data_IF_564536482282
#
_entry.id   IF_564536482282
#
_cell.length_a   1.000
_cell.length_b   1.000
_cell.length_c   1.000
_cell.angle_alpha   90.00
_cell.angle_beta   90.00
_cell.angle_gamma   90.00
#
_symmetry.space_group_name_H-M   'P 1'
#
loop_
_entity.id
_entity.type
_entity.pdbx_description
1 polymer ?
#
# COMPACT_ATOMS: atom_id res chain seq x y z
N UNK A 1 47.85 -33.45 -6.35
CA UNK A 1 49.16 -32.75 -5.95
C UNK A 1 49.02 -31.64 -5.62
N UNK A 2 49.50 -30.75 -4.63
CA UNK A 2 49.62 -29.81 -4.38
C UNK A 2 51.00 -28.39 -5.49
N UNK A 3 50.38 -27.28 -5.81
CA UNK A 3 50.61 -25.89 -6.51
C UNK A 3 51.72 -26.16 -7.31
N UNK A 4 51.61 -25.40 -8.36
CA UNK A 4 51.62 -23.60 -8.41
C UNK A 4 51.94 -23.27 -10.00
N UNK A 5 51.47 -22.19 -10.05
CA UNK A 5 51.63 -20.94 -10.47
C UNK A 5 50.82 -19.88 -11.04
N UNK A 6 49.80 -19.11 -10.22
CA UNK A 6 49.10 -18.08 -11.13
C UNK A 6 49.86 -16.77 -11.16
N UNK A 7 50.07 -16.67 -12.56
CA UNK A 7 50.52 -15.11 -12.73
C UNK A 7 48.75 -14.35 -13.32
N UNK A 8 49.32 -13.39 -12.57
CA UNK A 8 48.09 -11.97 -12.29
C UNK A 8 48.76 -11.26 -13.55
N UNK A 9 47.76 -10.86 -14.59
CA UNK A 9 47.93 -9.58 -15.44
C UNK A 9 46.77 -8.60 -15.07
N UNK A 10 47.86 -7.40 -15.24
CA UNK A 10 47.10 -5.94 -15.07
C UNK A 10 46.64 -5.39 -16.19
N UNK A 11 45.94 -5.05 -16.90
CA UNK A 11 46.05 -4.02 -17.80
C UNK A 11 44.96 -3.11 -17.66
N UNK A 12 45.49 -1.70 -17.71
CA UNK A 12 45.20 -0.40 -17.77
C UNK A 12 45.36 0.52 -18.73
N UNK A 13 44.11 0.76 -19.75
CA UNK A 13 44.14 1.82 -20.30
C UNK A 13 43.16 3.22 -19.80
N UNK A 14 43.93 4.66 -19.68
CA UNK A 14 43.07 5.54 -19.10
C UNK A 14 43.28 6.66 -20.14
N UNK A 15 42.36 7.49 -20.22
CA UNK A 15 42.53 9.19 -19.93
C UNK A 15 40.75 9.55 -19.44
N UNK A 16 41.19 10.25 -18.49
CA UNK A 16 40.26 10.90 -17.57
C UNK A 16 39.26 10.80 -16.74
N UNK A 17 39.71 10.58 -15.31
CA UNK A 17 38.86 10.85 -13.92
C UNK A 17 38.00 10.10 -13.60
N UNK A 18 38.47 9.44 -12.30
CA UNK A 18 37.73 8.36 -11.13
C UNK A 18 37.66 6.88 -11.76
N UNK A 19 38.60 6.13 -11.87
CA UNK A 19 38.54 4.68 -11.81
C UNK A 19 37.74 4.48 -10.44
N UNK A 20 36.82 3.72 -10.39
CA UNK A 20 35.58 3.10 -9.73
C UNK A 20 35.75 1.52 -9.71
N UNK A 21 36.62 0.75 -10.25
CA UNK A 21 36.61 -0.68 -10.44
C UNK A 21 37.76 -1.14 -11.17
N UNK A 22 38.36 -1.89 -10.32
CA UNK A 22 40.00 -2.89 -10.94
C UNK A 22 38.51 -4.61 -11.05
N UNK A 23 38.89 -5.02 -12.32
CA UNK A 23 38.40 -6.08 -12.34
C UNK A 23 39.75 -7.15 -12.41
N UNK A 24 39.79 -8.32 -11.99
CA UNK A 24 40.58 -9.53 -11.62
C UNK A 24 39.88 -10.89 -12.00
N UNK A 25 40.44 -11.64 -12.82
CA UNK A 25 40.02 -12.84 -12.97
C UNK A 25 40.83 -13.82 -13.15
N UNK A 26 40.06 -15.14 -12.66
CA UNK A 26 41.15 -16.69 -12.49
C UNK A 26 40.12 -17.62 -13.35
N UNK A 27 40.78 -18.08 -14.23
CA UNK A 27 39.87 -19.56 -14.76
C UNK A 27 40.45 -20.87 -13.78
N UNK A 28 39.13 -21.43 -13.54
CA UNK A 28 39.19 -22.61 -13.39
C UNK A 28 37.85 -23.29 -13.48
N UNK A 29 37.01 -23.81 -14.06
CA UNK A 29 35.84 -24.71 -14.35
C UNK A 29 34.53 -23.81 -14.51
N UNK A 30 34.48 -22.85 -15.30
CA UNK A 30 33.04 -22.27 -15.98
C UNK A 30 31.90 -22.39 -15.09
N UNK A 31 32.05 -21.57 -14.03
CA UNK A 31 30.71 -20.16 -13.59
C UNK A 31 31.63 -19.12 -13.35
N UNK A 32 31.01 -17.64 -13.48
CA UNK A 32 31.45 -16.39 -13.01
C UNK A 32 30.64 -16.22 -12.05
N UNK A 33 31.08 -15.93 -10.99
CA UNK A 33 30.19 -15.59 -9.79
C UNK A 33 30.73 -13.72 -9.15
N UNK A 34 29.94 -12.63 -9.42
CA UNK A 34 29.76 -11.09 -9.11
C UNK A 34 29.89 -11.43 -7.43
N UNK A 35 31.09 -11.10 -6.91
CA UNK A 35 31.36 -10.80 -5.53
C UNK A 35 30.84 -9.23 -4.81
N UNK A 36 29.84 -9.02 -4.62
CA UNK A 36 29.39 -7.60 -4.60
C UNK A 36 28.21 -7.63 -3.33
N UNK A 37 27.67 -8.20 -2.81
CA UNK A 37 26.77 -8.47 -1.93
C UNK A 37 26.64 -9.15 -0.50
N UNK A 38 27.78 -8.95 0.09
CA UNK A 38 28.14 -9.92 1.27
C UNK A 38 28.90 -9.29 2.40
N UNK A 39 28.42 -7.65 2.84
CA UNK A 39 29.19 -6.98 4.25
C UNK A 39 27.82 -6.69 4.89
N UNK A 40 27.92 -7.10 6.28
CA UNK A 40 27.61 -6.39 7.22
C UNK A 40 26.41 -7.69 7.93
N UNK A 41 25.46 -9.00 7.42
CA UNK A 41 24.34 -9.06 7.91
C UNK A 41 25.41 -10.92 8.14
N UNK A 42 26.16 -11.23 8.01
CA UNK A 42 26.79 -12.50 8.34
C UNK A 42 27.43 -12.69 9.49
N UNK A 43 28.34 -11.21 9.52
CA UNK A 43 29.46 -11.17 10.97
C UNK A 43 28.27 -11.14 12.21
N UNK A 44 27.39 -10.58 11.80
CA UNK A 44 26.43 -11.23 13.08
C UNK A 44 25.53 -12.47 13.30
N UNK A 45 25.32 -13.01 11.71
CA UNK A 45 24.93 -15.06 11.75
C UNK A 45 26.07 -15.52 12.80
N UNK A 46 27.01 -15.06 12.30
CA UNK A 46 28.64 -16.06 12.93
C UNK A 46 28.77 -15.67 14.73
N UNK A 47 28.16 -14.14 15.31
CA UNK A 47 28.55 -14.19 16.46
C UNK A 47 27.29 -14.95 17.37
N UNK A 48 26.14 -14.96 16.50
CA UNK A 48 24.74 -15.69 17.57
C UNK A 48 24.76 -17.36 17.69
N UNK A 49 25.78 -17.57 16.68
CA UNK A 49 26.00 -19.16 16.68
C UNK A 49 27.29 -19.90 17.64
N UNK A 50 28.05 -18.85 18.22
CA UNK A 50 29.16 -19.07 19.01
C UNK A 50 28.42 -18.49 20.73
N UNK A 51 28.03 -19.07 21.21
CA UNK A 51 27.14 -18.88 22.61
C UNK A 51 26.28 -19.55 22.95
N UNK A 52 26.53 -20.89 22.66
CA UNK A 52 25.65 -22.26 22.96
C UNK A 52 26.36 -23.34 23.65
N UNK A 53 27.34 -23.02 24.83
CA UNK A 53 28.55 -24.16 25.82
C UNK A 53 27.83 -23.03 27.07
N UNK A 54 27.15 -23.79 27.79
CA UNK A 54 26.62 -24.79 29.42
C UNK A 54 26.20 -24.52 29.89
N UNK A 55 25.74 -25.51 30.46
CA UNK A 55 24.06 -26.35 30.87
C UNK A 55 23.12 -26.16 32.31
N UNK A 56 21.99 -26.12 32.49
CA UNK A 56 21.12 -26.31 33.14
C UNK A 56 21.34 -25.13 34.30
N UNK A 57 19.70 -24.88 34.06
CA UNK A 57 19.37 -24.33 35.26
C UNK A 57 16.87 -24.74 35.52
N UNK A 58 16.93 -25.42 36.13
CA UNK A 58 15.70 -26.63 36.60
C UNK A 58 14.12 -25.06 36.44
N UNK A 59 12.72 -25.83 35.93
CA UNK A 59 11.81 -24.50 35.75
C UNK A 59 11.11 -24.44 37.25
N UNK A 60 11.16 -22.82 37.45
CA UNK A 60 10.24 -22.28 38.74
C UNK A 60 9.72 -21.25 38.53
N UNK A 61 8.20 -21.53 38.28
CA UNK A 61 7.26 -20.37 38.29
C UNK A 61 7.28 -19.26 38.38
N UNK A 62 7.05 -18.46 37.17
CA UNK A 62 7.18 -16.97 37.01
C UNK A 62 5.45 -16.32 36.17
N UNK A 63 4.60 -16.00 37.68
CA UNK A 63 3.70 -15.10 37.14
C UNK A 63 3.50 -14.35 36.32
N UNK A 64 2.20 -14.57 35.51
CA UNK A 64 1.57 -14.01 34.28
C UNK A 64 1.56 -12.38 34.85
N UNK A 65 2.96 -11.04 35.06
CA UNK A 65 2.66 -9.74 35.06
C UNK A 65 1.45 -9.44 33.58
N UNK A 66 0.66 -8.94 33.34
CA UNK A 66 0.35 -7.98 32.90
C UNK A 66 0.97 -6.61 32.62
N UNK A 67 1.95 -6.53 31.46
CA UNK A 67 2.49 -5.56 31.42
C UNK A 67 1.29 -4.66 30.51
N UNK A 68 0.40 -3.34 31.45
CA UNK A 68 -0.24 -1.83 30.61
C UNK A 68 0.49 -1.38 29.71
N UNK A 69 0.45 -1.62 28.37
CA UNK A 69 0.64 -1.11 27.29
C UNK A 69 0.62 0.56 27.47
N UNK A 70 1.70 1.15 28.00
CA UNK A 70 1.91 2.96 27.91
C UNK A 70 1.40 3.14 26.30
N UNK A 71 0.39 3.64 25.98
CA UNK A 71 -0.19 4.61 25.22
C UNK A 71 1.27 5.51 24.82
N UNK A 72 1.96 5.59 23.80
CA UNK A 72 3.36 6.39 22.98
C UNK A 72 2.12 7.14 21.41
N UNK A 73 1.52 7.69 22.15
CA UNK A 73 0.90 8.86 21.40
C UNK A 73 1.23 9.37 19.72
N UNK A 74 1.46 8.74 19.36
CA UNK A 74 1.05 8.67 17.72
C UNK A 74 0.67 8.27 17.52
N UNK A 75 -0.05 9.02 16.33
CA UNK A 75 -1.46 8.01 15.57
C UNK A 75 -1.07 6.63 14.11
N UNK A 76 -0.76 5.55 14.83
CA UNK A 76 -0.40 4.91 13.94
C UNK A 76 -1.19 4.31 13.17
N UNK A 77 -1.16 4.53 11.98
CA UNK A 77 -2.40 4.08 10.86
C UNK A 77 -1.73 2.20 10.98
N UNK A 78 -3.22 1.76 11.13
CA UNK A 78 -3.21 0.75 10.77
C UNK A 78 -4.01 -0.15 9.77
N UNK A 79 -2.92 -0.45 8.95
CA UNK A 79 -3.45 -0.84 7.38
C UNK A 79 -4.38 -1.90 7.45
N UNK A 80 -5.47 -2.19 6.58
CA UNK A 80 -5.74 -3.70 6.86
C UNK A 80 -6.12 -4.72 4.95
N UNK A 81 -6.28 -5.82 5.39
CA UNK A 81 -5.86 -6.59 4.38
C UNK A 81 -7.75 -6.58 3.38
N UNK A 82 -8.23 -6.73 2.46
CA UNK A 82 -9.14 -6.49 1.68
C UNK A 82 -10.19 -7.09 1.80
N UNK A 83 -11.53 -6.83 1.87
CA UNK A 83 -12.77 -7.29 2.60
C UNK A 83 -14.14 -6.65 2.46
N UNK A 84 -15.25 -7.07 2.22
CA UNK A 84 -15.97 -6.64 1.67
C UNK A 84 -16.57 -6.08 3.06
N UNK A 85 -16.89 -4.71 2.80
CA UNK A 85 -17.72 -3.52 3.27
C UNK A 85 -18.88 -3.85 3.30
N UNK A 86 -19.93 -4.02 4.03
CA UNK A 86 -20.72 -4.38 4.21
C UNK A 86 -22.11 -2.92 3.94
N UNK A 87 -21.91 -1.42 3.72
CA UNK A 87 -22.46 -0.70 2.95
C UNK A 87 -22.38 -0.52 1.63
N UNK A 88 -21.02 -1.17 1.13
CA UNK A 88 -20.59 -0.76 -0.05
C UNK A 88 -21.21 -2.04 -1.14
N UNK A 89 -21.41 -3.20 -0.27
CA UNK A 89 -21.40 -4.94 -0.57
C UNK A 89 -20.66 -5.37 -1.92
N UNK A 90 -19.58 -4.09 -1.40
CA UNK A 90 -18.06 -4.75 -2.53
C UNK A 90 -17.01 -4.83 -1.55
N UNK A 91 -15.86 -5.52 -1.85
CA UNK A 91 -14.47 -4.86 -1.39
C UNK A 91 -13.99 -4.01 -1.48
N UNK A 92 -13.28 -3.50 -0.25
CA UNK A 92 -12.41 -2.62 -0.16
C UNK A 92 -11.09 -3.04 -0.17
N UNK A 93 -10.44 -1.65 -0.65
CA UNK A 93 -9.24 -1.93 -0.15
C UNK A 93 -8.61 -0.84 0.65
N UNK A 94 -7.74 -0.73 1.36
CA UNK A 94 -6.49 0.35 1.64
C UNK A 94 -5.56 0.52 1.10
N UNK A 95 -5.42 1.58 0.96
CA UNK A 95 -4.40 2.02 -0.23
C UNK A 95 -3.27 2.81 0.47
N UNK A 96 -1.97 3.18 0.02
CA UNK A 96 -0.95 4.03 0.62
C UNK A 96 -0.33 4.54 -0.27
N UNK A 97 0.34 5.67 -0.28
CA UNK A 97 1.27 6.50 -1.47
C UNK A 97 2.79 6.07 -0.96
N UNK A 98 3.24 5.02 -2.10
CA UNK A 98 4.72 5.15 -1.87
C UNK A 98 5.80 5.07 -3.06
N UNK A 99 6.84 5.59 -3.73
CA UNK A 99 7.95 5.95 -4.25
C UNK A 99 6.66 6.77 -5.85
N UNK A 100 7.63 7.07 -6.42
CA UNK A 100 6.96 8.41 -7.60
C UNK A 100 6.98 7.82 -9.10
N UNK A 101 6.25 8.21 -10.07
CA UNK A 101 6.66 7.82 -11.15
C UNK A 101 5.67 8.77 -12.12
N UNK A 102 5.96 8.56 -13.08
CA UNK A 102 5.40 9.97 -14.29
C UNK A 102 3.41 9.54 -14.15
N UNK A 103 2.79 10.05 -13.97
CA UNK A 103 1.73 10.17 -13.91
C UNK A 103 0.27 10.59 -14.57
N UNK A 104 -0.42 11.84 -14.13
CA UNK A 104 -0.92 12.89 -14.82
C UNK A 104 -0.16 14.01 -15.87
N UNK A 105 -1.10 14.23 -16.56
CA UNK A 105 -0.42 15.38 -17.62
C UNK A 105 -0.38 16.92 -17.03
N UNK A 106 1.00 17.23 -17.27
CA UNK A 106 1.29 18.48 -16.65
C UNK A 106 1.46 19.42 -17.48
N UNK A 107 1.08 20.74 -17.04
CA UNK A 107 1.35 21.98 -18.00
C UNK A 107 2.35 23.04 -17.22
N UNK A 108 3.43 23.22 -17.78
CA UNK A 108 4.70 23.73 -17.03
C UNK A 108 4.68 25.35 -17.23
N UNK A 109 5.31 26.03 -16.09
CA UNK A 109 5.31 27.32 -16.25
C UNK A 109 6.40 27.58 -17.62
N UNK A 110 5.40 28.79 -18.15
CA UNK A 110 5.97 29.31 -19.60
C UNK A 110 7.48 29.60 -19.84
N UNK A 111 7.97 29.62 -18.68
CA UNK A 111 9.51 29.54 -18.29
C UNK A 111 10.14 28.48 -18.65
N UNK A 112 9.65 27.05 -18.22
CA UNK A 112 10.00 26.29 -18.53
C UNK A 112 9.23 25.22 -19.31
N UNK A 113 8.68 25.75 -20.55
CA UNK A 113 8.11 25.56 -21.79
C UNK A 113 8.92 24.25 -22.53
N UNK A 114 8.84 22.56 -22.62
CA UNK A 114 9.63 22.08 -23.27
C UNK A 114 9.91 22.71 -24.73
N UNK A 115 11.58 22.60 -25.53
CA UNK A 115 11.46 23.19 -26.92
C UNK A 115 10.80 21.35 -27.67
N UNK A 116 10.79 21.28 -28.86
CA UNK A 116 10.99 20.58 -29.68
C UNK A 116 11.58 19.94 -29.89
N UNK A 117 11.35 18.20 -29.98
CA UNK A 117 11.85 16.75 -29.94
C UNK A 117 12.81 16.65 -28.17
N UNK A 118 12.60 17.11 -27.00
CA UNK A 118 12.88 17.04 -25.49
C UNK A 118 12.39 15.74 -25.42
N UNK A 119 11.97 15.04 -26.05
CA UNK A 119 11.36 13.71 -25.80
C UNK A 119 12.02 12.54 -24.74
N UNK A 120 11.25 12.14 -24.06
CA UNK A 120 12.22 11.04 -22.46
C UNK A 120 12.97 12.06 -21.56
N UNK A 121 13.01 12.89 -22.10
CA UNK A 121 14.20 14.30 -21.28
C UNK A 121 13.24 14.54 -20.02
N UNK A 122 13.78 14.28 -19.00
CA UNK A 122 13.27 15.12 -17.49
C UNK A 122 13.62 16.59 -17.32
N UNK A 123 12.78 17.07 -16.87
CA UNK A 123 12.96 18.43 -16.30
C UNK A 123 12.72 19.24 -14.93
N UNK A 124 12.97 19.64 -14.54
CA UNK A 124 12.16 20.63 -13.21
C UNK A 124 11.34 21.87 -13.44
N UNK A 125 10.08 22.11 -13.17
CA UNK A 125 9.18 23.73 -12.88
C UNK A 125 10.36 24.34 -12.04
N UNK A 126 10.10 25.55 -11.88
CA UNK A 126 10.78 26.76 -10.44
C UNK A 126 9.69 26.01 -9.41
N UNK A 127 8.55 25.36 -9.80
CA UNK A 127 8.43 25.01 -8.02
C UNK A 127 8.80 23.90 -7.58
N UNK A 128 9.75 23.09 -8.22
CA UNK A 128 10.68 21.36 -7.87
C UNK A 128 9.37 20.49 -8.52
N UNK A 129 8.51 20.41 -9.29
CA UNK A 129 7.83 20.01 -9.98
C UNK A 129 8.97 19.06 -10.95
N UNK A 130 9.05 18.05 -11.16
CA UNK A 130 9.75 17.20 -12.04
C UNK A 130 8.83 16.22 -13.38
N UNK A 131 8.85 17.19 -14.58
CA UNK A 131 8.26 16.48 -15.15
C UNK A 131 9.30 15.97 -16.70
N UNK A 132 8.35 14.98 -17.52
CA UNK A 132 9.14 14.51 -18.92
C UNK A 132 8.13 14.46 -19.93
N UNK A 133 8.35 14.66 -21.17
CA UNK A 133 7.85 14.55 -22.25
C UNK A 133 7.50 13.38 -23.18
N UNK A 134 6.25 13.01 -23.41
CA UNK A 134 6.54 11.87 -24.32
C UNK A 134 6.04 12.46 -25.89
N UNK A 135 6.06 11.93 -26.58
CA UNK A 135 5.57 11.01 -28.30
C UNK A 135 4.58 12.48 -28.40
N UNK A 136 3.60 12.84 -27.42
CA UNK A 136 2.24 13.34 -27.60
C UNK A 136 3.21 15.23 -28.00
N UNK A 137 4.03 14.92 -27.72
CA UNK A 137 4.55 16.87 -27.25
C UNK A 137 3.89 16.84 -25.93
N UNK A 138 3.41 16.22 -25.17
CA UNK A 138 2.72 16.44 -23.78
C UNK A 138 3.53 16.15 -22.79
N UNK A 139 3.52 16.94 -21.79
CA UNK A 139 4.49 16.92 -20.10
C UNK A 139 3.42 16.11 -19.45
N UNK A 140 4.01 15.17 -17.99
CA UNK A 140 3.92 14.46 -17.23
C UNK A 140 4.77 14.54 -16.04
N UNK A 141 3.79 14.66 -15.14
CA UNK A 141 4.15 15.27 -13.61
C UNK A 141 5.16 13.76 -13.13
N UNK A 142 6.00 14.21 -12.39
CA UNK A 142 6.55 12.85 -11.11
C UNK A 142 6.21 12.82 -9.92
N UNK A 143 5.13 12.04 -9.79
CA UNK A 143 4.24 12.13 -8.61
C UNK A 143 4.05 10.73 -7.65
N UNK A 144 3.11 10.68 -6.85
CA UNK A 144 3.36 10.01 -6.05
C UNK A 144 2.93 8.49 -6.07
N UNK A 145 3.38 7.36 -6.29
CA UNK A 145 2.67 5.91 -6.59
C UNK A 145 1.15 5.69 -5.87
N UNK A 146 0.00 5.37 -6.09
CA UNK A 146 -0.45 5.39 -5.81
C UNK A 146 -1.04 3.45 -5.30
N UNK A 147 -0.62 3.09 -4.02
CA UNK A 147 -0.93 1.41 -4.16
C UNK A 147 -2.23 0.76 -3.22
N UNK A 148 -2.68 0.13 -3.81
CA UNK A 148 -3.47 -1.34 -2.95
C UNK A 148 -3.22 -2.13 -1.65
N UNK A 149 -3.62 -2.40 -0.81
CA UNK A 149 -2.88 -2.88 0.02
C UNK A 149 -3.86 -4.51 -0.83
N UNK A 150 -3.18 -5.66 -1.02
CA UNK A 150 -3.76 -6.66 -0.79
C UNK A 150 -3.31 -7.87 0.07
N UNK A 151 -2.37 -8.02 1.08
CA UNK A 151 -1.92 -8.31 2.59
C UNK A 151 -1.09 -7.34 3.24
N UNK A 152 -1.08 -7.93 4.51
CA UNK A 152 -0.53 -7.28 5.69
C UNK A 152 -0.14 -8.40 6.14
N UNK A 153 0.83 -8.86 6.58
CA UNK A 153 1.26 -10.37 7.57
C UNK A 153 1.13 -9.76 8.67
N UNK A 154 0.83 -10.72 9.77
CA UNK A 154 0.63 -10.81 11.27
C UNK A 154 1.63 -9.56 12.19
N UNK A 155 2.89 -9.46 11.56
CA UNK A 155 3.79 -8.98 12.61
C UNK A 155 3.68 -7.08 11.67
N UNK A 156 2.89 -6.84 10.26
CA UNK A 156 2.89 -5.64 9.78
C UNK A 156 4.62 -5.57 8.69
N UNK A 157 5.10 -6.10 9.04
CA UNK A 157 6.07 -5.60 8.46
C UNK A 157 6.34 -6.78 6.54
N UNK A 158 5.50 -7.01 6.43
CA UNK A 158 5.53 -7.32 5.12
C UNK A 158 3.74 -7.17 4.48
N UNK A 159 3.89 -6.19 3.32
CA UNK A 159 3.04 -5.47 2.63
C UNK A 159 2.94 -5.74 1.58
N UNK A 160 2.02 -6.43 1.08
CA UNK A 160 1.33 -6.77 -0.20
C UNK A 160 0.81 -5.85 -1.12
N UNK A 161 1.89 -5.07 -2.07
CA UNK A 161 1.07 -4.32 -2.90
C UNK A 161 0.62 -4.06 -4.17
N UNK A 162 -0.25 -3.76 -5.27
CA UNK A 162 -0.45 -3.46 -6.43
C UNK A 162 -1.12 -1.87 -6.10
N UNK A 163 -0.24 -1.43 -7.74
CA UNK A 163 -0.68 -0.03 -8.25
C UNK A 163 -2.19 -0.22 -8.10
N UNK A 164 -2.35 0.79 -8.20
CA UNK A 164 -3.90 1.46 -8.05
C UNK A 164 -4.58 2.11 -9.54
N UNK A 165 -3.79 1.90 -10.28
CA UNK A 165 -3.64 1.97 -11.98
C UNK A 165 -2.57 1.55 -12.70
N UNK A 166 -2.76 1.31 -14.11
CA UNK A 166 -1.83 1.00 -15.12
C UNK A 166 -0.82 2.41 -14.89
N UNK A 167 0.38 2.04 -14.55
CA UNK A 167 1.42 3.19 -13.97
C UNK A 167 2.01 3.45 -15.77
N UNK A 168 2.19 2.55 -16.30
CA UNK A 168 2.72 2.61 -18.01
C UNK A 168 2.28 1.50 -18.93
N UNK A 169 2.67 1.33 -20.18
CA UNK A 169 2.82 0.42 -21.39
C UNK A 169 4.14 0.12 -21.55
N UNK A 170 4.51 -1.50 -21.91
CA UNK A 170 5.38 -2.49 -22.28
C UNK A 170 4.96 -3.24 -23.19
N UNK A 171 5.78 -3.41 -23.89
CA UNK A 171 6.16 -4.89 -24.33
C UNK A 171 6.49 -5.89 -23.54
N UNK A 172 5.96 -7.17 -23.75
CA UNK A 172 6.10 -8.08 -23.13
C UNK A 172 7.87 -8.54 -22.85
N UNK A 173 7.94 -8.88 -23.92
CA UNK A 173 9.08 -9.05 -25.17
C UNK A 173 9.09 -8.21 -25.97
N UNK A 174 10.37 -7.74 -26.63
CA UNK A 174 10.09 -7.34 -28.18
C UNK A 174 10.03 -8.25 -29.32
N UNK A 175 10.93 -9.38 -29.24
CA UNK A 175 10.75 -10.43 -30.48
C UNK A 175 9.42 -10.95 -30.76
N UNK A 176 9.30 -10.53 -32.58
CA UNK A 176 8.00 -11.24 -32.55
C UNK A 176 8.42 -12.79 -33.00
N UNK A 177 7.51 -13.81 -32.53
CA UNK A 177 7.41 -15.45 -32.87
C UNK A 177 7.91 -16.24 -31.96
N UNK A 178 9.07 -15.17 -31.17
CA UNK A 178 9.46 -15.89 -29.65
C UNK A 178 8.82 -17.45 -28.96
N UNK A 179 8.46 -17.93 -28.35
CA UNK A 179 8.20 -18.46 -26.80
C UNK A 179 8.82 -17.77 -25.90
N UNK A 180 8.04 -17.31 -25.00
CA UNK A 180 9.03 -16.21 -23.85
C UNK A 180 8.03 -16.66 -22.80
N UNK A 181 9.12 -16.21 -21.28
CA UNK A 181 8.45 -17.37 -20.08
C UNK A 181 8.93 -15.86 -19.36
N UNK A 182 8.40 -15.73 -17.61
CA UNK A 182 8.80 -14.59 -17.54
C UNK A 182 10.23 -14.24 -17.06
N UNK A 183 10.50 -15.57 -17.01
CA UNK A 183 12.05 -15.20 -16.46
C UNK A 183 13.45 -14.69 -17.40
N UNK A 184 12.51 -15.01 -18.86
CA UNK A 184 13.27 -14.49 -19.94
C UNK A 184 12.81 -12.70 -20.72
N UNK A 185 11.46 -12.56 -19.97
CA UNK A 185 11.44 -11.02 -20.76
C UNK A 185 11.62 -9.86 -20.32
N UNK A 186 11.57 -9.14 -21.41
CA UNK A 186 12.33 -7.58 -21.27
C UNK A 186 11.66 -6.81 -20.47
N UNK A 187 10.28 -7.11 -19.90
CA UNK A 187 8.89 -6.53 -18.79
C UNK A 187 9.80 -7.05 -17.73
N UNK A 188 10.20 -7.36 -17.26
CA UNK A 188 10.36 -8.15 -16.08
C UNK A 188 12.23 -7.45 -15.75
N UNK A 189 12.75 -7.20 -16.96
CA UNK A 189 14.44 -6.41 -16.82
C UNK A 189 13.99 -5.28 -16.58
N UNK A 190 13.37 -4.69 -17.49
CA UNK A 190 12.06 -3.03 -17.13
C UNK A 190 11.76 -2.61 -16.27
N UNK A 191 11.19 -3.71 -15.33
CA UNK A 191 10.84 -3.93 -13.95
C UNK A 191 11.73 -3.38 -12.92
N UNK A 192 12.42 -4.38 -12.75
CA UNK A 192 14.18 -4.38 -11.82
C UNK A 192 14.88 -3.71 -12.23
N UNK A 193 14.98 -2.61 -13.44
CA UNK A 193 16.28 -1.57 -13.74
C UNK A 193 15.71 -0.24 -13.72
N UNK A 194 14.54 0.08 -15.10
CA UNK A 194 14.23 1.26 -15.38
C UNK A 194 13.23 2.29 -14.63
N UNK A 195 12.03 0.89 -14.39
CA UNK A 195 10.87 1.00 -13.38
C UNK A 195 11.75 1.12 -11.93
N UNK A 196 12.69 0.66 -11.38
CA UNK A 196 12.61 0.61 -10.31
C UNK A 196 13.28 1.35 -9.68
N UNK A 197 14.53 2.14 -10.27
CA UNK A 197 15.19 3.36 -10.11
C UNK A 197 14.62 4.43 -10.40
N UNK A 198 13.85 4.94 -11.24
CA UNK A 198 12.74 6.23 -11.67
C UNK A 198 11.66 6.22 -10.64
N UNK A 199 11.51 5.14 -9.98
CA UNK A 199 10.22 5.13 -8.66
C UNK A 199 10.53 5.37 -7.72
N UNK A 200 11.50 4.70 -6.91
CA UNK A 200 12.38 4.37 -5.82
C UNK A 200 13.09 4.95 -5.33
N UNK A 201 13.06 6.09 -4.20
CA UNK A 201 14.57 6.34 -4.08
C UNK A 201 15.35 5.64 -2.83
N UNK A 202 16.73 5.38 -2.42
CA UNK A 202 17.52 4.69 -2.13
C UNK A 202 17.03 3.77 -0.99
N UNK A 203 16.46 5.10 -0.21
CA UNK A 203 15.59 4.93 1.35
C UNK A 203 14.58 3.70 1.58
N UNK A 204 13.79 4.09 0.14
CA UNK A 204 12.70 3.10 -0.27
C UNK A 204 12.63 2.11 -0.60
N UNK A 205 13.62 1.95 -1.67
CA UNK A 205 14.59 0.64 -2.45
C UNK A 205 14.79 -0.37 -0.99
N UNK A 206 15.67 0.31 -0.23
CA UNK A 206 15.99 -0.70 1.08
C UNK A 206 14.53 -1.14 1.61
N UNK A 207 13.57 -0.73 1.87
CA UNK A 207 12.18 -1.11 2.24
C UNK A 207 11.51 -2.23 1.17
N UNK A 208 11.83 -2.47 -0.04
CA UNK A 208 11.07 -3.23 -0.92
C UNK A 208 11.97 -5.00 -0.74
N UNK A 209 10.62 -5.54 -0.34
CA UNK A 209 11.18 -7.12 -0.31
C UNK A 209 11.79 -7.97 -1.30
N UNK A 210 13.00 -8.14 -1.54
CA UNK A 210 12.97 -9.55 -2.61
C UNK A 210 12.43 -11.15 -2.35
N UNK A 211 11.57 -10.80 -2.91
CA UNK A 211 10.46 -12.15 -3.55
C UNK A 211 11.08 -13.22 -4.23
N UNK A 212 10.82 -14.46 -3.85
CA UNK A 212 10.88 -15.98 -4.67
C UNK A 212 9.47 -16.53 -5.67
N UNK A 213 9.64 -15.55 -6.87
CA UNK A 213 8.28 -15.47 -7.81
C UNK A 213 8.31 -16.34 -8.36
N UNK A 214 7.01 -17.35 -8.47
CA UNK A 214 6.95 -18.52 -8.83
C UNK A 214 5.75 -18.36 -10.15
N UNK A 215 5.93 -18.56 -11.11
CA UNK A 215 5.00 -18.49 -11.99
C UNK A 215 4.75 -20.16 -12.62
N UNK A 216 3.49 -20.69 -12.04
CA UNK A 216 3.14 -21.91 -12.28
C UNK A 216 2.54 -21.78 -13.51
N UNK A 217 2.56 -23.25 -14.23
CA UNK A 217 2.06 -23.50 -15.56
C UNK A 217 0.53 -22.90 -15.81
N UNK A 218 0.31 -22.64 -16.90
CA UNK A 218 -1.01 -22.21 -17.14
C UNK A 218 -2.61 -23.11 -16.27
N UNK A 219 -2.84 -23.30 -15.60
CA UNK A 219 -3.91 -24.30 -15.41
C UNK A 219 -4.96 -24.30 -16.00
N UNK A 220 -5.11 -23.80 -17.31
CA UNK A 220 -6.00 -24.41 -18.49
C UNK A 220 -5.48 -24.53 -20.05
N UNK A 221 -4.90 -24.05 -20.21
CA UNK A 221 -3.72 -24.50 -21.54
C UNK A 221 -2.61 -25.63 -21.27
N UNK A 222 -2.08 -25.49 -19.61
CA UNK A 222 -0.89 -26.06 -19.54
C UNK A 222 0.42 -25.35 -20.22
N UNK A 223 0.13 -24.59 -20.65
CA UNK A 223 1.18 -23.26 -21.25
C UNK A 223 2.36 -23.34 -20.20
N UNK A 224 3.48 -23.74 -20.61
CA UNK A 224 4.91 -23.69 -19.05
C UNK A 224 5.02 -22.51 -18.56
N UNK A 225 5.15 -22.13 -16.78
CA UNK A 225 5.26 -20.55 -16.62
C UNK A 225 6.90 -20.32 -16.66
N UNK A 226 7.77 -21.54 -16.63
CA UNK A 226 9.11 -21.22 -17.07
C UNK A 226 9.98 -21.32 -15.48
N UNK A 227 11.23 -21.11 -15.27
CA UNK A 227 11.58 -20.92 -14.22
C UNK A 227 11.20 -19.93 -12.95
N UNK A 228 11.22 -20.30 -11.78
CA UNK A 228 11.54 -19.46 -10.57
C UNK A 228 11.87 -18.35 -10.71
N UNK A 229 11.87 -17.52 -10.49
CA UNK A 229 12.76 -15.71 -10.23
C UNK A 229 12.63 -15.41 -9.02
N UNK A 230 13.69 -14.63 -8.80
CA UNK A 230 14.19 -13.57 -7.80
C UNK A 230 13.67 -11.99 -7.77
N UNK A 231 12.81 -11.46 -7.76
CA UNK A 231 12.41 -10.23 -7.78
C UNK A 231 11.91 -9.49 -6.68
N UNK A 232 12.18 -7.65 -6.94
CA UNK A 232 11.82 -6.91 -5.90
C UNK A 232 10.58 -6.05 -6.26
N UNK A 233 10.04 -6.14 -7.74
CA UNK A 233 9.23 -5.75 -8.29
C UNK A 233 8.75 -6.92 -9.60
N UNK A 234 7.20 -7.24 -9.43
CA UNK A 234 7.36 -7.94 -10.76
C UNK A 234 5.53 -7.85 -11.07
N UNK A 235 4.99 -8.53 -12.35
CA UNK A 235 3.83 -8.47 -12.54
C UNK A 235 3.21 -9.30 -11.95
N UNK A 236 1.90 -9.17 -11.49
CA UNK A 236 0.65 -10.11 -10.89
C UNK A 236 0.44 -11.99 -11.43
N UNK A 237 0.12 -12.71 -10.93
CA UNK A 237 -0.32 -14.00 -11.55
C UNK A 237 -1.76 -14.42 -11.70
N UNK A 238 -1.89 -15.04 -12.68
CA UNK A 238 -3.11 -16.02 -13.05
C UNK A 238 -4.03 -15.93 -11.24
N UNK A 239 -2.98 -16.77 -10.39
CA UNK A 239 -3.54 -16.87 -8.96
C UNK A 239 -3.96 -15.59 -8.23
N UNK A 240 -2.71 -14.52 -8.60
CA UNK A 240 -2.78 -13.67 -7.46
C UNK A 240 -4.19 -12.96 -7.59
N UNK A 241 -4.48 -13.19 -9.16
CA UNK A 241 -5.34 -12.10 -9.30
C UNK A 241 -6.90 -12.65 -9.39
N UNK A 242 -6.99 -14.40 -8.85
CA UNK A 242 -8.08 -14.78 -8.85
C UNK A 242 -8.12 -15.03 -7.32
N UNK A 243 -7.55 -14.55 -6.48
CA UNK A 243 -7.01 -14.73 -5.02
C UNK A 243 -7.97 -13.75 -4.00
N UNK A 244 -9.57 -14.77 -3.25
CA UNK A 244 -10.18 -13.74 -2.71
C UNK A 244 -9.81 -13.08 -1.81
N UNK A 245 -8.91 -13.72 -0.67
CA UNK A 245 -7.88 -13.21 0.37
C UNK A 245 -7.37 -11.67 -0.12
N UNK A 246 -6.92 -11.58 -1.43
CA UNK A 246 -6.40 -10.15 -1.88
C UNK A 246 -7.47 -9.22 -2.37
N UNK A 247 -8.73 -9.79 -2.61
CA UNK A 247 -9.92 -9.02 -2.66
C UNK A 247 -10.40 -9.21 -3.88
N UNK A 248 -10.15 -9.77 -4.75
CA UNK A 248 -10.32 -9.94 -6.49
C UNK A 248 -11.31 -11.59 -6.90
N UNK A 249 -12.23 -11.37 -7.24
CA UNK A 249 -12.88 -12.51 -7.78
C UNK A 249 -12.84 -13.40 -7.82
N UNK A 250 -12.39 -15.27 -7.79
CA UNK A 250 -12.25 -16.25 -8.08
C UNK A 250 -13.00 -16.36 -9.57
N UNK A 251 -14.21 -15.77 -9.99
CA UNK A 251 -14.64 -16.05 -11.40
C UNK A 251 -13.83 -15.51 -12.56
N UNK A 252 -13.34 -16.06 -13.54
CA UNK A 252 -12.43 -15.60 -14.18
C UNK A 252 -12.92 -14.20 -15.09
N UNK A 253 -14.44 -14.49 -15.39
CA UNK A 253 -15.44 -13.59 -16.16
C UNK A 253 -15.75 -12.48 -15.63
N UNK A 254 -15.62 -12.41 -13.88
CA UNK A 254 -15.85 -11.83 -13.43
C UNK A 254 -14.82 -10.48 -13.11
N UNK A 255 -14.98 -9.31 -14.13
CA UNK A 255 -14.12 -8.14 -14.32
C UNK A 255 -13.66 -6.96 -13.41
N UNK A 256 -14.90 -6.65 -12.77
CA UNK A 256 -15.09 -5.49 -11.85
C UNK A 256 -13.94 -5.55 -10.70
N UNK A 257 -13.58 -6.12 -10.14
CA UNK A 257 -12.00 -6.45 -9.41
C UNK A 257 -11.12 -6.45 -9.83
N UNK A 258 -11.08 -6.36 -11.40
CA UNK A 258 -9.66 -6.71 -11.89
C UNK A 258 -9.93 -5.57 -12.82
N UNK A 259 -10.41 -4.61 -13.51
CA UNK A 259 -10.71 -3.89 -14.33
C UNK A 259 -9.88 -2.48 -13.79
N UNK A 260 -9.15 -1.74 -14.40
CA UNK A 260 -8.55 -0.77 -13.88
C UNK A 260 -8.38 0.58 -14.68
N UNK A 261 -8.40 1.53 -14.09
CA UNK A 261 -8.27 2.90 -14.97
C UNK A 261 -6.26 3.21 -14.86
N UNK A 262 -6.22 3.80 -15.82
CA UNK A 262 -4.95 4.01 -16.42
C UNK A 262 -4.37 5.59 -15.95
N UNK A 263 -3.01 5.51 -16.12
CA UNK A 263 -2.84 7.20 -15.77
C UNK A 263 -2.60 7.62 -16.85
N UNK A 264 -2.39 9.49 -17.01
CA UNK A 264 -2.35 10.27 -18.39
C UNK A 264 -1.05 9.57 -19.00
N UNK A 265 0.21 9.23 -18.42
CA UNK A 265 1.29 8.69 -19.01
C UNK A 265 0.87 7.34 -19.69
N UNK A 266 0.09 6.49 -19.07
CA UNK A 266 -0.20 5.21 -19.54
C UNK A 266 -0.36 5.43 -21.10
N UNK A 267 -1.32 6.03 -21.22
CA UNK A 267 -2.18 6.29 -22.23
C UNK A 267 -1.54 6.97 -23.67
N UNK A 268 -0.08 7.27 -23.54
CA UNK A 268 0.19 7.45 -24.52
C UNK A 268 0.97 6.50 -25.19
N UNK A 269 1.62 5.53 -24.35
CA UNK A 269 2.37 4.36 -24.47
C UNK A 269 2.24 3.89 -25.88
N UNK A 270 1.05 3.47 -25.83
CA UNK A 270 0.47 2.38 -26.59
C UNK A 270 -0.58 2.82 -28.53
N UNK A 271 -0.45 1.86 -29.22
CA UNK A 271 -1.04 1.91 -30.68
C UNK A 271 -2.82 1.35 -30.44
N UNK A 272 -3.49 1.56 -31.28
CA UNK A 272 -4.56 1.97 -31.24
C UNK A 272 -5.98 1.32 -30.54
N UNK A 273 -5.71 0.26 -30.05
CA UNK A 273 -6.87 -0.04 -28.62
C UNK A 273 -7.02 0.63 -27.76
N UNK A 274 -7.73 1.56 -28.15
CA UNK A 274 -7.63 2.97 -27.06
C UNK A 274 -8.79 2.37 -25.93
N UNK A 275 -7.95 2.66 -24.17
CA UNK A 275 -8.82 2.67 -23.47
C UNK A 275 -10.98 2.06 -23.59
N UNK A 276 -10.90 1.23 -23.78
CA UNK A 276 -12.39 0.99 -23.32
C UNK A 276 -13.10 1.50 -22.32
N UNK A 277 -13.52 2.42 -22.34
CA UNK A 277 -14.24 3.70 -21.59
C UNK A 277 -13.52 3.69 -20.52
N UNK A 278 -11.75 3.99 -20.40
CA UNK A 278 -11.00 4.43 -19.59
C UNK A 278 -10.13 3.09 -19.12
N UNK A 279 -10.37 2.12 -19.15
CA UNK A 279 -9.72 1.12 -18.79
C UNK A 279 -9.01 -0.04 -19.52
N UNK A 280 -7.60 -0.28 -19.47
CA UNK A 280 -7.14 -1.19 -20.35
C UNK A 280 -6.72 -2.36 -19.92
N UNK A 281 -6.07 -3.32 -20.70
CA UNK A 281 -5.63 -4.90 -21.08
C UNK A 281 -4.31 -4.58 -20.31
N UNK A 282 -3.82 -5.28 -19.03
CA UNK A 282 -2.55 -5.43 -18.65
C UNK A 282 -1.94 -6.70 -18.50
N UNK A 283 -0.86 -6.78 -18.50
CA UNK A 283 0.01 -8.19 -18.90
C UNK A 283 0.11 -8.74 -17.19
N UNK A 284 -0.44 -9.77 -17.10
CA UNK A 284 0.00 -11.08 -16.24
C UNK A 284 1.51 -11.44 -16.29
N UNK A 285 2.21 -11.87 -14.99
CA UNK A 285 4.10 -12.77 -15.42
C UNK A 285 3.18 -14.22 -15.93
N UNK A 286 1.89 -14.67 -15.48
CA UNK A 286 1.94 -15.94 -15.98
C UNK A 286 1.44 -16.81 -17.25
N UNK A 287 2.07 -17.28 -17.82
CA UNK A 287 1.37 -17.89 -19.05
C UNK A 287 0.66 -17.68 -19.81
N UNK A 288 -0.65 -17.57 -20.86
CA UNK A 288 -1.34 -17.08 -21.81
C UNK A 288 -2.04 -18.61 -21.89
N UNK A 289 -3.15 -18.56 -22.76
CA UNK A 289 -3.55 -19.89 -23.51
C UNK A 289 -2.80 -20.19 -24.68
N UNK A 290 -1.87 -19.48 -25.50
CA UNK A 290 -1.31 -19.46 -26.58
C UNK A 290 0.27 -19.86 -26.30
N UNK A 291 0.59 -20.75 -27.58
CA UNK A 291 1.48 -20.76 -26.99
C UNK A 291 2.93 -20.02 -27.16
N UNK A 292 3.60 -19.66 -25.78
CA UNK A 292 4.42 -18.57 -25.68
C UNK A 292 3.81 -17.32 -25.19
N UNK A 293 2.64 -17.18 -25.07
CA UNK A 293 2.10 -15.83 -25.17
C UNK A 293 2.17 -15.71 -23.65
N UNK A 294 2.31 -14.43 -22.97
CA UNK A 294 2.07 -14.21 -21.96
C UNK A 294 0.27 -14.06 -21.52
N UNK A 295 -0.07 -14.17 -20.68
CA UNK A 295 -1.38 -13.98 -19.53
C UNK A 295 -1.90 -12.19 -19.71
N UNK A 296 -2.92 -12.09 -19.76
CA UNK A 296 -3.26 -10.82 -20.02
C UNK A 296 -5.02 -10.76 -18.73
N UNK A 297 -4.62 -9.51 -17.97
CA UNK A 297 -6.05 -9.24 -17.65
C UNK A 297 -6.99 -8.10 -18.24
N UNK A 298 -8.25 -8.35 -18.28
CA UNK A 298 -8.89 -7.37 -19.31
C UNK A 298 -8.76 -7.26 -20.77
N UNK A 299 -9.25 -8.10 -20.97
CA UNK A 299 -9.21 -8.48 -22.72
C UNK A 299 -10.61 -7.48 -22.88
N UNK A 300 -9.93 -6.56 -24.04
CA UNK A 300 -11.43 -5.63 -24.06
C UNK A 300 -11.34 -3.95 -23.10
N UNK A 301 -10.52 -4.52 -22.00
CA UNK A 301 -10.68 -3.33 -21.00
C UNK A 301 -11.74 -3.85 -19.68
N UNK A 302 -12.28 -4.83 -20.04
CA UNK A 302 -13.30 -5.46 -18.83
C UNK A 302 -13.18 -6.01 -17.60
N UNK A 303 -11.54 -6.34 -17.51
CA UNK A 303 -11.70 -7.57 -16.30
C UNK A 303 -10.96 -8.75 -16.45
N UNK A 304 -11.64 -9.10 -17.51
CA UNK A 304 -11.77 -10.96 -17.46
C UNK A 304 -10.49 -11.38 -17.71
N UNK A 305 -10.14 -12.80 -17.07
CA UNK A 305 -9.09 -13.54 -17.72
C UNK A 305 -9.45 -14.71 -18.94
N UNK A 306 -8.30 -14.62 -20.12
CA UNK A 306 -8.99 -16.10 -21.26
C UNK A 306 -8.48 -16.89 -20.50
N UNK A 307 -9.45 -17.69 -21.03
CA UNK A 307 -9.23 -19.64 -20.32
C UNK A 307 -9.35 -20.39 -21.78
N UNK A 308 -9.56 -20.18 -22.50
CA UNK A 308 -9.62 -20.82 -23.88
C UNK A 308 -8.69 -20.54 -24.47
N UNK A 309 -7.88 -21.12 -25.36
CA UNK A 309 -6.85 -20.45 -26.92
C UNK A 309 -7.70 -19.65 -27.63
N UNK A 310 -7.59 -18.24 -27.71
CA UNK A 310 -7.64 -17.48 -28.80
C UNK A 310 -6.67 -17.03 -30.07
N UNK A 311 -7.24 -17.15 -31.04
CA UNK A 311 -7.27 -16.73 -32.29
C UNK A 311 -6.19 -15.43 -32.74
N UNK A 312 -6.90 -14.73 -31.63
CA UNK A 312 -6.54 -12.99 -31.90
C UNK A 312 -5.55 -12.70 -30.54
N UNK A 313 -4.61 -13.46 -29.95
CA UNK A 313 -3.34 -13.72 -28.99
C UNK A 313 -2.88 -12.32 -29.26
N UNK A 314 -2.81 -11.42 -28.27
CA UNK A 314 -2.14 -10.20 -27.60
C UNK A 314 -0.63 -10.60 -27.98
N UNK A 315 0.23 -10.48 -28.85
CA UNK A 315 1.67 -11.37 -28.75
C UNK A 315 2.45 -10.34 -27.68
N UNK A 316 3.79 -11.30 -27.16
CA UNK A 316 4.75 -10.69 -26.72
C UNK A 316 4.91 -9.25 -26.34
N UNK A 317 5.28 -8.94 -28.28
CA UNK A 317 5.53 -7.74 -28.78
C UNK A 317 4.19 -6.17 -28.68
N UNK A 318 2.55 -6.69 -28.19
CA UNK A 318 1.82 -5.71 -27.92
C UNK A 318 2.69 -4.87 -27.34
N UNK A 319 1.62 -3.52 -27.15
CA UNK A 319 2.04 -3.07 -25.65
C UNK A 319 0.79 -2.47 -24.80
N UNK A 320 1.18 -3.44 -23.94
CA UNK A 320 -0.34 -3.26 -22.89
C UNK A 320 0.15 -2.75 -21.46
N UNK A 321 -0.52 -2.27 -20.46
CA UNK A 321 -0.65 -2.27 -19.22
C UNK A 321 0.39 -2.69 -18.32
N UNK A 322 1.33 -2.07 -17.77
CA UNK A 322 1.91 -2.40 -16.65
C UNK A 322 1.37 -2.09 -15.45
N UNK A 323 0.88 -3.04 -14.68
CA UNK A 323 0.31 -2.91 -13.07
C UNK A 323 1.39 -3.76 -12.41
N UNK A 324 2.14 -3.03 -11.60
CA UNK A 324 2.97 -3.69 -11.07
C UNK A 324 2.47 -4.25 -9.48
N UNK A 325 3.55 -5.06 -9.01
CA UNK A 325 2.99 -5.69 -8.02
C UNK A 325 4.19 -5.85 -6.71
N UNK A 326 4.34 -5.52 -5.39
CA UNK A 326 5.82 -5.45 -4.95
C UNK A 326 4.64 -6.06 -3.22
N UNK A 327 6.11 -6.63 -2.59
CA UNK A 327 6.15 -6.96 -0.88
C UNK A 327 6.97 -5.64 -0.47
N UNK A 328 6.72 -5.34 0.27
CA UNK A 328 7.03 -3.75 1.41
C UNK A 328 6.97 -3.74 2.63
N UNK A 329 8.02 -3.24 3.26
CA UNK A 329 8.07 -3.06 4.77
C UNK A 329 7.97 -1.46 5.04
N UNK A 330 6.84 -1.64 5.47
CA UNK A 330 6.10 0.45 5.80
C UNK A 330 6.24 0.49 7.41
N UNK A 331 7.23 -0.31 8.08
CA UNK A 331 7.74 0.25 9.20
C UNK A 331 7.87 1.94 9.44
N UNK A 332 8.33 1.93 8.41
CA UNK A 332 8.92 3.18 8.59
C UNK A 332 8.18 4.53 8.23
N UNK A 333 7.73 4.81 8.67
CA UNK A 333 6.06 5.90 8.58
C UNK A 333 6.62 7.11 8.05
N UNK A 334 7.83 7.74 7.57
CA UNK A 334 8.20 8.71 7.04
C UNK A 334 8.49 8.58 5.49
N UNK A 335 8.66 7.45 4.99
CA UNK A 335 8.25 7.26 3.79
C UNK A 335 7.19 6.48 2.83
N UNK A 336 5.98 7.08 3.29
CA UNK A 336 4.99 6.53 2.98
C UNK A 336 3.68 7.66 3.53
N UNK A 337 2.42 7.31 2.91
CA UNK A 337 1.31 8.20 3.41
C UNK A 337 -0.28 7.47 2.87
N UNK A 338 -0.69 7.15 3.81
CA UNK A 338 -2.28 6.80 3.87
C UNK A 338 -3.06 7.42 2.70
N UNK A 339 -3.36 6.95 1.98
CA UNK A 339 -4.13 7.15 0.33
C UNK A 339 -5.48 6.62 0.72
N UNK A 340 -6.40 6.60 1.89
CA UNK A 340 -7.64 6.25 1.87
C UNK A 340 -7.81 4.66 1.51
N UNK A 341 -9.35 4.82 0.87
CA UNK A 341 -9.52 3.11 0.67
C UNK A 341 -10.31 3.04 -0.76
N UNK A 342 -10.32 2.07 -1.58
CA UNK A 342 -11.02 2.33 -3.04
C UNK A 342 -11.60 0.99 -2.97
N UNK A 343 -13.12 0.99 -3.93
CA UNK A 343 -13.75 -0.30 -4.49
C UNK A 343 -13.13 -0.67 -5.84
N UNK A 344 -14.18 -1.51 -6.25
CA UNK A 344 -13.69 -1.72 -7.97
C UNK A 344 -14.14 -0.69 -8.47
N UNK A 345 -15.20 0.15 -8.87
CA UNK A 345 -15.97 1.11 -8.23
C UNK A 345 -15.42 2.53 -8.09
N UNK A 346 -13.30 2.92 -7.60
CA UNK A 346 -12.86 3.31 -7.67
C UNK A 346 -13.33 4.47 -6.07
N UNK A 347 -12.78 5.36 -5.97
CA UNK A 347 -12.82 5.80 -4.38
C UNK A 347 -13.76 5.56 -3.68
N UNK A 348 -13.29 4.80 -2.68
CA UNK A 348 -13.86 4.28 -1.34
C UNK A 348 -14.45 5.64 -0.21
N UNK A 349 -14.95 6.79 -0.06
CA UNK A 349 -15.03 7.83 0.76
C UNK A 349 -16.43 6.67 1.27
N UNK A 350 -16.08 6.39 2.54
CA UNK A 350 -17.20 6.12 2.97
C UNK A 350 -18.19 6.86 3.32
N UNK A 351 -19.16 6.90 2.95
CA UNK A 351 -20.44 7.69 2.88
C UNK A 351 -20.63 8.34 4.93
N UNK A 352 -20.19 9.45 4.79
CA UNK A 352 -19.34 10.37 6.21
C UNK A 352 -20.41 9.56 7.46
N UNK A 353 -20.04 8.27 8.42
CA UNK A 353 -20.37 7.86 8.88
C UNK A 353 -21.57 8.54 9.49
N UNK A 354 -23.42 8.33 9.51
CA UNK A 354 -23.94 8.70 10.29
C UNK A 354 -23.63 9.74 11.07
N UNK A 355 -23.29 11.10 11.38
CA UNK A 355 -23.33 11.89 12.57
C UNK A 355 -23.72 11.69 13.86
N UNK A 356 -23.46 11.43 14.86
CA UNK A 356 -24.25 10.37 15.83
C UNK A 356 -25.12 11.28 16.35
N UNK A 357 -26.41 10.64 16.86
CA UNK A 357 -27.22 11.58 17.01
C UNK A 357 -26.82 12.32 18.58
N UNK A 358 -27.32 13.27 18.88
CA UNK A 358 -27.21 14.20 19.86
C UNK A 358 -28.23 13.40 20.94
N UNK A 359 -27.49 12.89 22.18
CA UNK A 359 -28.10 12.09 23.22
C UNK A 359 -29.15 13.12 24.17
N UNK A 360 -30.08 12.30 24.43
CA UNK A 360 -31.39 13.13 25.29
C UNK A 360 -30.82 12.64 26.65
N UNK A 361 -30.75 14.08 27.46
CA UNK A 361 -30.67 13.72 29.36
C UNK A 361 -32.31 13.36 29.36
N UNK A 362 -32.59 12.59 29.94
CA UNK A 362 -33.81 11.67 30.55
C UNK A 362 -34.29 12.69 31.53
N UNK A 363 -33.11 12.65 32.55
CA UNK A 363 -32.89 12.39 34.05
C UNK A 363 -31.60 13.29 34.82
N UNK A 364 -31.70 14.06 35.86
CA UNK A 364 -30.68 14.71 36.09
C UNK A 364 -31.14 14.62 37.84
N UNK A 365 -30.56 13.71 38.77
CA UNK A 365 -31.04 13.90 40.22
C UNK A 365 -29.96 13.94 40.88
N UNK A 366 -30.09 14.84 42.18
CA UNK A 366 -29.10 14.70 43.30
C UNK A 366 -28.71 13.79 44.02
N UNK A 367 -27.76 13.34 44.22
CA UNK A 367 -27.08 11.91 45.18
C UNK A 367 -26.56 13.03 46.11
N UNK A 368 -26.58 12.34 47.48
CA UNK A 368 -25.88 12.57 48.63
C UNK A 368 -24.15 13.16 48.51
N UNK A 369 -23.31 14.14 49.09
CA UNK A 369 -22.18 14.25 48.96
C UNK A 369 -22.03 15.37 47.49
N UNK A 370 -22.36 16.22 47.31
CA UNK A 370 -22.50 16.68 46.09
C UNK A 370 -21.94 16.54 44.51
N UNK A 371 -23.29 15.15 44.68
CA UNK A 371 -23.22 14.71 43.04
C UNK A 371 -24.69 14.82 42.69
N UNK A 372 -24.54 14.38 41.46
CA UNK A 372 -25.33 14.64 40.46
C UNK A 372 -25.69 13.34 39.18
N UNK A 373 -26.24 12.51 39.33
CA UNK A 373 -26.53 11.55 38.54
C UNK A 373 -27.16 11.95 36.83
N UNK A 374 -26.67 11.81 35.98
CA UNK A 374 -27.26 12.48 34.62
C UNK A 374 -27.61 11.09 33.61
N UNK A 375 -28.65 10.80 33.63
CA UNK A 375 -29.37 9.30 33.02
C UNK A 375 -29.69 9.77 31.23
N UNK A 376 -29.30 8.88 30.39
CA UNK A 376 -30.03 8.91 29.04
C UNK A 376 -31.10 8.70 28.95
N UNK A 377 -31.91 9.36 27.67
CA UNK A 377 -33.08 8.68 27.75
C UNK A 377 -33.50 6.81 26.95
N UNK A 378 -32.53 7.17 26.11
CA UNK A 378 -32.27 6.15 25.11
C UNK A 378 -30.67 5.94 24.34
N UNK A 379 -29.82 4.74 24.23
CA UNK A 379 -28.56 4.88 23.56
C UNK A 379 -29.07 4.98 22.13
N UNK A 380 -27.56 6.06 21.86
CA UNK A 380 -27.42 6.27 20.64
C UNK A 380 -26.85 5.05 19.66
N UNK A 381 -27.52 4.44 18.63
CA UNK A 381 -26.61 3.21 17.75
C UNK A 381 -25.32 4.21 17.07
N UNK A 382 -24.43 2.78 17.25
CA UNK A 382 -22.95 3.28 16.86
C UNK A 382 -22.22 3.85 17.80
N UNK A 383 -22.88 4.50 18.49
CA UNK A 383 -21.94 5.11 19.95
C UNK A 383 -21.31 3.80 20.79
N UNK A 384 -19.61 4.39 20.45
CA UNK A 384 -18.56 3.69 21.38
C UNK A 384 -19.02 4.04 22.78
N UNK A 385 -19.31 5.40 23.05
CA UNK A 385 -19.50 5.47 24.62
C UNK A 385 -20.12 7.61 24.77
N UNK A 386 -19.85 7.96 25.73
CA UNK A 386 -20.70 9.55 25.86
C UNK A 386 -19.67 10.19 26.40
N UNK A 387 -20.08 11.03 26.04
CA UNK A 387 -19.34 12.88 27.38
C UNK A 387 -20.03 13.36 27.32
N UNK A 388 -20.73 13.42 29.07
CA UNK A 388 -21.27 14.55 29.77
C UNK A 388 -20.09 15.78 29.40
N UNK A 389 -20.83 17.02 29.64
CA UNK A 389 -19.80 18.40 30.04
C UNK A 389 -20.91 19.24 30.91
N UNK A 390 -20.59 20.10 31.99
CA UNK A 390 -21.31 20.86 33.18
C UNK A 390 -20.75 21.51 33.26
N UNK A 391 -21.47 22.77 33.93
CA UNK A 391 -20.57 24.21 34.19
C UNK A 391 -21.97 24.75 34.64
N UNK A 392 -21.84 26.31 35.54
CA UNK A 392 -22.28 26.81 36.68
C UNK A 392 -22.90 27.84 35.43
N UNK A 393 -22.22 28.51 34.24
CA UNK A 393 -22.70 29.11 33.64
C UNK A 393 -23.85 28.69 32.16
N UNK A 394 -24.66 29.41 32.63
CA UNK A 394 -25.70 28.48 30.95
C UNK A 394 -25.23 28.24 29.51
N UNK A 395 -23.89 29.67 29.35
CA UNK A 395 -23.04 29.65 28.44
C UNK A 395 -22.61 28.77 27.72
N UNK A 396 -22.30 27.44 28.99
CA UNK A 396 -21.15 26.40 29.41
C UNK A 396 -19.83 26.84 29.26
N UNK A 397 -19.51 28.49 29.78
CA UNK A 397 -17.76 29.00 29.90
C UNK A 397 -17.57 28.12 30.61
N UNK A 398 -15.91 27.75 30.54
CA UNK A 398 -15.32 26.95 31.39
C UNK A 398 -16.37 25.77 32.38
N UNK A 399 -16.54 24.92 31.38
CA UNK A 399 -17.14 23.77 31.66
C UNK A 399 -16.49 22.50 31.93
N UNK A 400 -16.72 21.79 32.81
CA UNK A 400 -15.83 20.25 32.90
C UNK A 400 -16.37 19.30 32.05
N UNK A 401 -15.73 18.24 31.66
CA UNK A 401 -16.49 17.12 30.70
C UNK A 401 -15.92 15.90 31.58
N UNK A 402 -16.42 14.58 31.47
CA UNK A 402 -16.53 13.31 31.59
C UNK A 402 -16.94 12.29 30.65
N UNK A 403 -15.85 11.42 30.38
CA UNK A 403 -16.16 10.20 29.55
C UNK A 403 -17.09 9.16 30.53
N UNK A 404 -17.51 8.74 29.64
CA UNK A 404 -18.58 7.45 30.23
C UNK A 404 -18.99 6.13 29.05
N UNK A 405 -19.52 5.02 29.42
CA UNK A 405 -20.18 4.16 28.93
C UNK A 405 -21.41 4.00 29.54
N UNK A 406 -22.41 3.29 29.05
CA UNK A 406 -23.73 3.16 29.31
C UNK A 406 -24.70 3.91 29.21
N UNK A 407 -25.92 4.20 30.03
CA UNK A 407 -27.16 5.36 30.04
C UNK A 407 -26.19 5.99 30.91
N UNK A 408 -26.13 6.27 32.24
CA UNK A 408 -25.82 7.13 33.25
C UNK A 408 -24.49 7.25 33.20
N UNK A 409 -24.29 8.66 34.19
CA UNK A 409 -23.19 8.92 34.94
C UNK A 409 -23.26 9.98 35.93
N UNK A 410 -22.70 9.75 37.37
CA UNK A 410 -22.37 10.27 38.57
C UNK A 410 -21.38 11.10 38.26
N UNK A 411 -22.01 12.65 37.91
CA UNK A 411 -20.60 13.57 38.53
C UNK A 411 -20.66 14.04 39.87
N UNK A 412 -19.12 14.00 40.22
CA UNK A 412 -18.92 14.25 41.82
C UNK A 412 -18.52 16.00 42.08
N UNK A 413 -18.36 16.60 43.13
CA UNK A 413 -17.37 17.55 43.80
C UNK A 413 -18.01 19.43 43.23
N UNK A 414 -19.24 19.01 43.04
CA UNK A 414 -19.86 20.05 42.77
C UNK A 414 -20.51 21.21 43.61
N UNK A 415 -20.46 22.43 43.64
CA UNK A 415 -20.68 23.14 44.84
C UNK A 415 -21.80 23.36 45.37
N UNK A 416 -22.22 23.43 46.58
CA UNK A 416 -23.79 23.36 47.11
C UNK A 416 -24.48 24.52 46.67
N UNK A 417 -25.73 24.39 46.61
CA UNK A 417 -26.57 25.83 46.57
C UNK A 417 -26.65 26.01 45.07
N UNK A 418 -25.96 25.84 44.23
CA UNK A 418 -25.25 26.50 42.85
C UNK A 418 -26.47 25.59 41.82
N UNK A 419 -26.72 26.20 40.52
CA UNK A 419 -26.97 25.39 39.57
C UNK A 419 -26.74 25.17 38.71
N UNK A 420 -26.23 23.99 38.27
CA UNK A 420 -25.23 23.53 37.40
C UNK A 420 -26.22 22.75 35.68
N UNK A 421 -25.45 23.26 34.39
CA UNK A 421 -26.05 23.31 33.47
C UNK A 421 -25.14 21.97 32.90
N UNK A 422 -26.20 20.90 32.03
CA UNK A 422 -25.68 19.68 31.77
C UNK A 422 -25.68 19.47 30.40
N UNK A 423 -24.79 19.04 29.28
CA UNK A 423 -25.46 18.56 28.16
C UNK A 423 -24.03 17.40 28.00
N UNK A 424 -24.61 16.62 27.05
CA UNK A 424 -24.26 15.17 26.94
C UNK A 424 -24.04 14.99 25.27
N UNK A 425 -22.74 14.47 24.53
CA UNK A 425 -22.45 14.29 23.33
C UNK A 425 -22.18 12.52 23.64
N UNK A 426 -22.31 12.17 22.13
CA UNK A 426 -22.27 10.68 21.74
C UNK A 426 -20.64 10.72 21.01
N UNK A 427 -19.85 9.53 21.60
CA UNK A 427 -18.54 9.32 21.14
C UNK A 427 -18.61 7.99 20.26
N UNK A 428 -17.43 7.91 19.19
CA UNK A 428 -17.31 6.27 18.74
C UNK A 428 -15.59 6.72 18.57
N UNK A 429 -14.73 4.91 18.49
CA UNK A 429 -13.32 5.16 17.87
C UNK A 429 -13.58 5.18 16.51
N UNK A 430 -12.56 5.96 15.97
CA UNK A 430 -12.83 5.33 14.70
C UNK A 430 -10.87 5.34 14.32
N UNK A 431 -10.48 4.35 13.68
CA UNK A 431 -8.50 4.12 13.98
C UNK A 431 -8.07 4.73 14.66
N UNK A 432 -8.05 4.52 15.88
CA UNK A 432 -7.69 5.04 17.33
C UNK A 432 -8.16 6.56 17.60
N UNK A 433 -9.33 7.17 16.50
CA UNK A 433 -9.38 8.34 17.09
C UNK A 433 -10.69 8.68 17.94
N UNK A 434 -11.08 9.69 18.47
CA UNK A 434 -12.36 9.60 18.80
C UNK A 434 -13.12 10.59 18.31
N UNK A 435 -14.43 10.20 17.85
CA UNK A 435 -14.93 11.12 16.70
C UNK A 435 -15.94 11.39 17.48
N UNK A 436 -16.57 12.81 18.03
CA UNK A 436 -17.51 12.98 18.88
C UNK A 436 -18.81 14.01 17.90
N UNK A 437 -20.31 13.61 18.60
CA UNK A 437 -21.00 14.40 17.49
C UNK A 437 -21.48 15.41 18.22
N UNK A 438 -22.37 15.65 18.15
CA UNK A 438 -22.84 17.02 18.22
C UNK A 438 -23.49 17.10 19.68
N UNK A 439 -23.51 18.49 20.32
CA UNK A 439 -23.69 18.25 22.23
C UNK A 439 -25.13 18.48 21.80
N UNK A 440 -25.95 17.51 22.79
CA UNK A 440 -27.69 17.51 22.84
C UNK A 440 -27.90 18.91 24.18
N UNK A 441 -29.19 18.94 23.48
CA UNK A 441 -29.95 20.11 24.84
C UNK A 441 -29.53 20.65 25.87
N UNK A 442 -29.41 21.36 26.48
CA UNK A 442 -29.12 21.24 27.88
C UNK A 442 -29.62 21.00 29.09
N UNK A 443 -29.60 20.31 30.06
CA UNK A 443 -30.55 20.66 31.07
C UNK A 443 -30.07 21.16 32.25
N UNK A 444 -30.88 21.36 33.93
CA UNK A 444 -29.87 21.78 34.11
C UNK A 444 -30.97 21.51 36.08
N UNK A 445 -29.96 21.77 36.83
CA UNK A 445 -30.47 21.09 38.24
C UNK A 445 -29.34 22.36 38.99
N UNK A 446 -30.39 22.18 40.93
CA UNK A 446 -29.62 23.11 41.54
C UNK A 446 -29.05 22.22 42.40
N UNK A 447 -27.71 21.71 42.53
CA UNK A 447 -27.52 20.94 43.72
C UNK A 447 -27.77 20.96 44.91
N UNK A 448 -28.57 20.15 45.70
CA UNK A 448 -29.02 20.10 47.03
C UNK A 448 -27.79 19.90 48.28
N UNK A 449 -28.15 19.94 49.31
CA UNK A 449 -27.45 20.26 50.41
C UNK A 449 -26.57 19.03 50.74
#
# INVERSE_FOLDING_TARGET
MIATDGKLFVCARGTGLKLNRIHLYAEEGGRTMDLKQWSRKVVVWLLVMALCLSPVFTPGNMAIAQAEETDSGENKVILKNPAIDKSAGMVVWDCVYFGNYWQSEYTPKAENQPEHGEEDVVHTDTDGTKYIVRKDAKCYKYEPVKWRVLSVNEDGTDVFLIADQVLDVAQYYSEYGVEITWANSDIRYWLGEDFFYTAFTGDEQDKILVSEVKTPDNPWSGEPGGNDTIDDIYLPSIDEMLNLSYGFSSDVTEGDTRRITVTDYAKVGGTPEKPADGFMSYWLRSPGTGKGCPAQVGHWGEGEILTEPSVVLEKSVSYLGVRPVMHVDLSDASLWSYAGKVTPKGVFVPAEEPELDSPIIKKLENKKGKKVTVTLSKEVPGAGGYQVAYAVKSSMEGQKTKSFKGMSVTVKGLKKKKTYYFRVRAYRKENGKTVYGKWGKKKSIKVKI
#
